data_IF_674559487522
#
_entry.id   IF_674559487522
#
_cell.length_a   1.000
_cell.length_b   1.000
_cell.length_c   1.000
_cell.angle_alpha   90.00
_cell.angle_beta   90.00
_cell.angle_gamma   90.00
#
_symmetry.space_group_name_H-M   'P 1'
#
loop_
_entity.id
_entity.type
_entity.pdbx_description
1 polymer ?
#
# COMPACT_ATOMS: atom_id res chain seq x y z
N UNK A 1 -13.84 16.79 16.57
CA UNK A 1 -12.52 16.78 15.54
C UNK A 1 -11.44 17.45 16.34
N UNK A 2 -10.61 16.68 16.47
CA UNK A 2 -9.03 16.97 17.69
C UNK A 2 -8.16 16.76 16.14
N UNK A 3 -7.54 18.08 15.69
CA UNK A 3 -6.86 18.36 15.01
C UNK A 3 -5.28 17.37 15.06
N UNK A 4 -4.85 15.90 14.66
CA UNK A 4 -3.70 15.41 14.58
C UNK A 4 -2.07 16.34 14.62
N UNK A 5 -1.61 16.57 15.79
CA UNK A 5 -0.39 17.20 16.04
C UNK A 5 0.05 17.01 14.68
N UNK A 6 0.68 18.28 13.73
CA UNK A 6 1.41 18.30 12.68
C UNK A 6 2.89 17.60 12.99
N UNK A 7 3.31 16.83 12.36
CA UNK A 7 4.91 15.47 12.11
C UNK A 7 5.46 16.59 11.20
N UNK A 8 6.29 17.37 12.05
CA UNK A 8 6.85 18.85 11.15
C UNK A 8 8.10 18.47 10.14
N UNK A 9 8.53 16.79 10.53
CA UNK A 9 9.57 16.30 9.45
C UNK A 9 9.06 15.92 7.91
N UNK A 10 7.75 16.10 7.97
CA UNK A 10 7.03 15.41 6.71
C UNK A 10 7.23 16.72 5.85
N UNK A 11 6.86 17.99 5.88
CA UNK A 11 6.85 18.94 5.17
C UNK A 11 8.54 19.20 4.15
N UNK A 12 9.39 18.81 5.10
CA UNK A 12 10.79 18.79 4.81
C UNK A 12 11.34 17.48 4.20
N UNK A 13 10.89 16.45 4.37
CA UNK A 13 11.14 14.80 3.66
C UNK A 13 10.48 15.24 2.76
N UNK A 14 9.21 15.91 2.39
CA UNK A 14 8.46 15.55 1.23
C UNK A 14 8.93 16.41 0.06
N UNK A 15 9.36 17.53 0.55
CA UNK A 15 10.28 18.58 -0.27
C UNK A 15 11.40 17.71 -1.07
N UNK A 16 12.07 16.86 -0.44
CA UNK A 16 13.15 16.58 -0.77
C UNK A 16 13.68 15.22 -1.78
N UNK A 17 11.92 14.76 -0.95
CA UNK A 17 11.61 13.34 -1.59
C UNK A 17 10.76 13.67 -3.29
N UNK A 18 10.18 14.75 -3.09
CA UNK A 18 9.88 15.03 -4.38
C UNK A 18 10.66 15.64 -5.16
N UNK A 19 11.54 16.40 -5.39
CA UNK A 19 12.90 16.78 -5.63
C UNK A 19 13.40 15.53 -6.30
N UNK A 20 13.97 14.67 -5.47
CA UNK A 20 14.74 13.49 -6.09
C UNK A 20 13.83 12.82 -7.54
N UNK A 21 12.29 12.49 -7.10
CA UNK A 21 10.85 12.24 -7.76
C UNK A 21 11.31 12.79 -9.41
N UNK A 22 11.26 14.19 -9.29
CA UNK A 22 11.06 14.83 -10.51
C UNK A 22 11.80 14.64 -11.68
N UNK A 23 13.04 14.44 -11.36
CA UNK A 23 13.76 13.62 -12.42
C UNK A 23 13.87 12.63 -12.57
N UNK A 24 13.18 11.77 -12.29
CA UNK A 24 12.65 10.13 -12.41
C UNK A 24 11.33 10.21 -13.20
N UNK A 25 9.78 11.04 -12.99
CA UNK A 25 8.90 11.23 -12.99
C UNK A 25 8.94 11.70 -14.85
N UNK A 26 9.79 12.27 -15.05
CA UNK A 26 9.70 13.29 -16.30
C UNK A 26 9.97 11.64 -17.54
N UNK A 27 9.78 10.38 -17.01
CA UNK A 27 10.00 10.04 -18.10
C UNK A 27 8.84 8.81 -17.64
N UNK A 28 7.88 9.22 -16.81
CA UNK A 28 6.80 8.22 -16.14
C UNK A 28 5.80 8.68 -17.49
N UNK A 29 5.24 7.49 -18.07
CA UNK A 29 3.88 7.31 -19.43
C UNK A 29 2.68 7.42 -18.14
N UNK A 30 2.59 7.11 -16.91
CA UNK A 30 1.57 7.22 -16.16
C UNK A 30 0.83 8.41 -14.80
N UNK A 31 1.95 9.81 -15.86
CA UNK A 31 2.53 10.73 -14.82
C UNK A 31 1.49 11.02 -13.86
N UNK A 32 2.55 11.03 -12.48
CA UNK A 32 2.12 11.91 -11.90
C UNK A 32 2.11 13.75 -12.30
N UNK A 33 1.63 14.21 -13.43
CA UNK A 33 1.89 15.44 -13.89
C UNK A 33 0.57 16.56 -13.12
N UNK A 34 0.96 16.15 -11.83
CA UNK A 34 0.38 17.00 -10.47
C UNK A 34 1.78 18.15 -10.81
N UNK A 35 1.21 19.53 -11.07
CA UNK A 35 2.24 20.19 -10.22
C UNK A 35 3.14 20.17 -8.85
N UNK A 36 4.49 19.84 -9.38
CA UNK A 36 5.48 20.18 -8.06
C UNK A 36 5.65 20.15 -6.91
N UNK A 37 4.26 21.68 -6.77
CA UNK A 37 3.65 21.43 -5.18
C UNK A 37 2.65 20.73 -4.93
N UNK A 38 1.91 20.65 -5.73
CA UNK A 38 0.65 19.43 -5.45
C UNK A 38 0.94 18.02 -5.01
N UNK A 39 2.19 17.27 -5.98
CA UNK A 39 3.11 16.43 -5.38
C UNK A 39 3.79 16.54 -4.08
N UNK A 40 4.27 17.27 -3.87
CA UNK A 40 4.72 17.42 -2.53
C UNK A 40 3.80 17.83 -1.49
N UNK A 41 2.37 18.08 -1.54
CA UNK A 41 1.93 18.03 -1.12
C UNK A 41 1.16 17.07 -0.53
N UNK A 42 0.69 15.80 -1.78
CA UNK A 42 0.51 14.61 -1.52
C UNK A 42 1.40 13.53 -0.63
N UNK A 43 2.77 13.28 -1.22
CA UNK A 43 4.14 13.17 -0.39
C UNK A 43 3.83 13.24 1.68
N UNK A 44 3.85 15.16 1.70
CA UNK A 44 3.47 15.80 2.78
C UNK A 44 2.32 14.50 3.65
N UNK A 45 1.18 14.56 3.37
CA UNK A 45 0.25 13.89 3.82
C UNK A 45 0.10 12.57 4.01
N UNK A 46 1.01 11.81 3.15
CA UNK A 46 0.87 10.62 3.36
C UNK A 46 2.26 10.04 4.02
N UNK A 47 3.07 11.42 4.20
CA UNK A 47 3.89 11.06 5.50
C UNK A 47 2.94 11.21 6.88
N UNK A 48 2.78 12.13 7.19
CA UNK A 48 2.22 11.97 8.12
C UNK A 48 1.18 11.56 8.72
N UNK A 49 0.15 10.92 7.68
CA UNK A 49 -0.53 9.84 8.09
C UNK A 49 -0.18 8.55 8.56
N UNK A 50 0.70 8.38 7.83
CA UNK A 50 1.23 7.02 8.04
C UNK A 50 2.29 6.92 9.44
N UNK A 51 3.30 8.54 9.72
CA UNK A 51 3.75 8.57 10.24
C UNK A 51 3.07 8.28 12.31
N UNK A 52 1.76 9.10 12.45
CA UNK A 52 1.11 8.87 13.21
C UNK A 52 0.30 7.46 13.27
N UNK A 53 -0.12 6.50 12.41
CA UNK A 53 -0.22 5.35 12.36
C UNK A 53 0.77 4.85 13.10
N UNK A 54 1.91 4.88 12.75
CA UNK A 54 2.97 3.84 12.75
C UNK A 54 3.33 3.92 14.80
N UNK A 55 2.70 4.79 14.88
CA UNK A 55 3.13 4.87 16.69
C UNK A 55 1.98 4.64 17.21
N UNK A 56 0.72 4.22 16.81
CA UNK A 56 -0.34 3.77 17.32
C UNK A 56 -0.23 1.96 17.71
N UNK A 57 -1.30 1.15 17.83
CA UNK A 57 -1.34 0.02 18.24
C UNK A 57 -2.78 -0.71 17.31
N UNK A 58 -2.77 -1.69 16.85
CA UNK A 58 -4.29 -2.38 16.90
C UNK A 58 -4.00 -3.72 17.11
N UNK A 59 -4.60 -4.03 17.97
CA UNK A 59 -4.59 -5.35 18.42
C UNK A 59 -3.46 -5.81 19.51
N UNK A 60 -2.91 -4.67 19.86
CA UNK A 60 -1.73 -4.46 20.28
C UNK A 60 -0.48 -4.76 19.29
N UNK A 61 -0.63 -4.90 18.35
CA UNK A 61 0.46 -4.64 17.24
C UNK A 61 0.69 -3.50 16.67
N UNK A 62 1.71 -3.33 16.34
CA UNK A 62 2.53 -2.14 15.51
C UNK A 62 2.17 -2.44 14.09
N UNK A 63 1.26 -1.23 13.42
CA UNK A 63 0.99 -1.34 11.91
C UNK A 63 1.74 -1.49 11.39
N UNK A 64 1.56 -1.92 10.27
CA UNK A 64 2.42 -2.71 9.06
C UNK A 64 1.72 -2.09 7.65
N UNK A 65 1.85 -0.87 7.33
CA UNK A 65 1.25 -0.67 5.87
C UNK A 65 2.15 -0.16 4.62
N UNK A 66 1.75 0.00 3.67
CA UNK A 66 2.51 -0.02 2.87
C UNK A 66 1.25 1.11 1.67
N UNK A 67 1.67 2.66 1.27
CA UNK A 67 1.02 3.40 1.07
C UNK A 67 1.23 3.97 -0.52
N UNK A 68 0.59 3.53 -1.60
CA UNK A 68 1.10 4.17 -2.96
C UNK A 68 0.54 5.19 -3.53
N UNK A 69 0.99 6.08 -4.00
CA UNK A 69 0.35 7.87 -4.34
C UNK A 69 0.10 7.03 -5.89
N UNK A 70 -1.68 6.72 -6.52
CA UNK A 70 -1.81 6.40 -7.41
C UNK A 70 -3.17 6.25 -7.61
N UNK A 71 -3.31 7.43 -8.85
CA UNK A 71 -5.34 6.98 -9.35
C UNK A 71 -5.54 5.93 -9.80
N UNK A 72 -6.61 5.43 -9.40
CA UNK A 72 -7.96 4.26 -9.79
C UNK A 72 -7.68 4.04 -11.41
N UNK A 73 -7.59 5.52 -12.13
CA UNK A 73 -7.22 5.64 -13.25
C UNK A 73 -6.36 5.40 -14.16
N UNK A 74 -5.05 5.47 -13.13
CA UNK A 74 -3.89 4.95 -13.95
C UNK A 74 -3.35 3.81 -13.75
N UNK A 75 -4.10 2.62 -12.79
CA UNK A 75 -4.41 1.37 -12.35
C UNK A 75 -4.96 0.72 -13.43
N UNK A 76 -5.80 1.20 -14.02
CA UNK A 76 -6.76 0.85 -14.86
C UNK A 76 -6.23 0.58 -16.15
N UNK A 77 -5.38 2.45 -16.24
CA UNK A 77 -4.71 2.00 -17.63
C UNK A 77 -3.50 1.40 -17.78
N UNK A 78 -2.76 0.96 -16.87
CA UNK A 78 -1.51 0.45 -16.84
C UNK A 78 -1.44 -0.84 -17.06
N UNK A 79 -2.66 -1.41 -17.08
CA UNK A 79 -3.08 -3.39 -17.25
C UNK A 79 -2.82 -3.99 -16.43
N UNK A 80 -2.88 -3.58 -15.23
CA UNK A 80 -2.07 -4.32 -13.93
C UNK A 80 -3.78 -5.14 -13.28
N UNK A 81 -3.21 -6.13 -12.67
CA UNK A 81 -4.28 -7.13 -11.75
C UNK A 81 -5.08 -6.00 -11.65
N UNK A 82 -6.28 -6.34 -11.62
CA UNK A 82 -7.39 -5.44 -10.86
C UNK A 82 -7.60 -5.33 -9.26
N UNK A 83 -7.52 -4.14 -9.25
CA UNK A 83 -7.50 -3.70 -7.61
C UNK A 83 -8.77 -4.11 -6.58
N UNK A 84 -9.00 -4.14 -5.23
CA UNK A 84 -9.79 -4.40 -4.54
C UNK A 84 -10.28 -2.75 -4.68
N UNK A 85 -11.11 -2.59 -4.63
CA UNK A 85 -12.20 -0.95 -4.49
C UNK A 85 -13.06 -1.33 -2.97
N UNK A 86 -12.32 0.36 -2.24
CA UNK A 86 -13.64 0.14 -1.58
C UNK A 86 -14.98 0.64 -1.63
N UNK A 87 -16.08 0.23 -1.36
CA UNK A 87 -17.19 0.96 -1.39
C UNK A 87 -17.42 2.51 -1.12
N UNK A 88 -16.66 2.90 0.08
CA UNK A 88 -16.26 3.95 0.44
C UNK A 88 -14.68 4.70 0.48
N UNK A 89 -14.28 5.93 0.17
CA UNK A 89 -12.95 5.95 0.42
C UNK A 89 -12.63 6.05 1.60
N UNK A 90 -11.61 5.88 2.50
CA UNK A 90 -11.26 5.90 3.97
C UNK A 90 -10.23 6.82 4.07
N UNK A 91 -10.66 7.67 4.48
CA UNK A 91 -9.88 8.93 5.54
C UNK A 91 -8.13 8.60 5.34
N UNK A 92 -7.24 9.49 4.44
CA UNK A 92 -6.17 9.26 4.76
C UNK A 92 -5.60 10.25 6.29
N UNK A 93 -5.87 8.93 7.31
CA UNK A 93 -5.62 9.74 8.88
C UNK A 93 -5.09 8.36 9.46
N UNK A 94 -4.68 9.22 10.63
CA UNK A 94 -3.60 7.71 11.40
C UNK A 94 -4.59 6.32 11.85
N UNK A 95 -6.03 7.04 12.37
CA UNK A 95 -6.70 5.97 13.28
C UNK A 95 -6.96 4.93 12.12
N UNK A 96 -8.00 5.38 10.95
CA UNK A 96 -8.36 4.82 9.94
C UNK A 96 -7.22 4.00 8.94
N UNK A 97 -6.30 4.06 9.32
CA UNK A 97 -4.87 3.40 8.41
C UNK A 97 -4.18 2.25 10.11
N UNK A 98 -4.51 2.51 11.12
CA UNK A 98 -4.49 1.96 12.37
C UNK A 98 -5.07 0.93 12.25
N UNK A 99 -6.77 0.90 12.07
CA UNK A 99 -7.40 -0.18 11.86
C UNK A 99 -7.28 -0.94 10.82
N UNK A 100 -6.85 -0.27 9.47
CA UNK A 100 -6.95 -0.80 8.70
C UNK A 100 -5.68 -1.94 8.03
N UNK A 101 -4.85 -1.95 9.29
CA UNK A 101 -3.17 -2.55 8.46
C UNK A 101 -2.97 -4.02 9.11
N UNK A 102 -3.64 -4.40 10.09
CA UNK A 102 -4.00 -6.16 9.99
C UNK A 102 -4.36 -6.75 8.62
N UNK A 103 -5.45 -5.93 7.97
CA UNK A 103 -5.83 -6.99 6.32
C UNK A 103 -4.57 -6.87 5.51
N UNK A 104 -3.56 -5.64 5.65
CA UNK A 104 -2.63 -5.27 4.74
C UNK A 104 -1.02 -5.47 4.85
N UNK A 105 -1.34 -6.20 6.16
CA UNK A 105 0.52 -6.53 6.84
C UNK A 105 1.16 -7.67 6.02
N UNK A 106 0.75 -7.94 4.92
CA UNK A 106 1.59 -9.18 3.74
C UNK A 106 2.16 -8.11 2.94
N UNK A 107 3.53 -8.67 3.03
CA UNK A 107 4.23 -8.78 1.91
C UNK A 107 3.59 -8.75 0.27
N UNK A 108 4.13 -7.07 -0.18
CA UNK A 108 3.36 -6.83 -1.54
C UNK A 108 1.54 -5.93 -1.44
N UNK A 109 1.13 -6.37 -0.65
CA UNK A 109 0.12 -5.21 -0.54
C UNK A 109 0.07 -4.06 -0.78
N UNK A 110 -0.29 -3.00 -1.18
CA UNK A 110 0.54 -1.78 -1.08
C UNK A 110 -1.33 -0.97 -1.25
N UNK A 111 -1.82 0.10 -0.13
CA UNK A 111 -2.95 0.48 -0.17
C UNK A 111 -3.28 1.75 -1.54
N UNK A 112 -3.39 2.03 -2.39
CA UNK A 112 -3.93 3.14 -3.06
C UNK A 112 -4.40 4.66 -2.40
N UNK A 113 -3.62 5.23 -2.61
CA UNK A 113 -3.67 6.68 -1.79
C UNK A 113 -3.85 7.65 -3.01
N UNK A 114 -5.29 8.31 -3.31
CA UNK A 114 -5.35 9.28 -4.38
C UNK A 114 -6.08 10.17 -3.70
N UNK A 115 -6.66 11.57 -4.35
CA UNK A 115 -7.30 12.87 -4.14
C UNK A 115 -9.05 12.52 -4.59
N UNK A 116 -9.67 12.46 -3.17
CA UNK A 116 -11.09 12.58 -3.65
C UNK A 116 -11.72 13.39 -2.97
N UNK A 117 -12.86 14.28 -3.67
CA UNK A 117 -13.17 15.84 -2.83
C UNK A 117 -12.29 16.14 -2.42
N UNK A 118 -11.31 16.88 -3.07
CA UNK A 118 -10.33 17.51 -2.81
C UNK A 118 -9.47 17.35 -1.33
N UNK A 119 -9.54 16.07 -0.43
CA UNK A 119 -8.28 15.29 0.33
C UNK A 119 -8.23 14.16 -0.20
N UNK A 120 -7.18 13.94 0.67
CA UNK A 120 -6.38 12.44 -0.14
C UNK A 120 -6.80 11.73 1.37
N UNK A 121 -7.47 10.40 0.46
CA UNK A 121 -8.15 8.84 0.60
C UNK A 121 -7.54 7.73 0.23
N UNK A 122 -7.26 7.00 0.40
CA UNK A 122 -7.33 5.45 0.74
C UNK A 122 -8.35 4.92 -0.29
N UNK A 123 -8.32 4.48 -1.68
CA UNK A 123 -9.50 4.07 -2.77
C UNK A 123 -9.39 2.44 -2.60
N UNK A 124 -8.52 2.00 -2.20
CA UNK A 124 -8.32 0.43 -2.33
C UNK A 124 -7.27 -0.22 -2.22
N UNK A 125 -6.78 -1.49 -2.20
CA UNK A 125 -5.55 -2.35 -2.28
C UNK A 125 -5.08 -2.82 -3.47
N UNK A 126 -3.60 -2.88 -3.83
CA UNK A 126 -3.39 -3.75 -4.80
C UNK A 126 -1.82 -4.88 -4.88
N UNK A 127 -1.75 -5.32 -5.30
CA UNK A 127 -0.60 -6.18 -5.56
C UNK A 127 0.20 -5.96 -6.23
N UNK A 128 -0.02 -5.49 -7.13
CA UNK A 128 1.37 -4.68 -8.13
C UNK A 128 0.83 -3.31 -8.64
N UNK A 129 2.09 -2.55 -8.65
CA UNK A 129 2.06 -1.34 -8.73
C UNK A 129 2.51 -0.61 -10.81
N UNK A 130 1.81 0.35 -11.27
CA UNK A 130 2.03 0.99 -11.97
C UNK A 130 3.53 1.28 -11.75
N UNK A 131 4.55 1.58 -13.09
CA UNK A 131 5.69 1.97 -12.87
C UNK A 131 6.37 3.72 -12.18
N UNK A 132 7.15 3.87 -11.78
CA UNK A 132 7.59 4.92 -10.71
C UNK A 132 6.27 5.67 -10.69
N UNK A 133 5.61 4.50 -9.51
CA UNK A 133 4.63 4.93 -8.17
C UNK A 133 5.48 5.12 -6.98
N UNK A 134 5.39 6.26 -6.29
CA UNK A 134 5.49 6.53 -4.90
C UNK A 134 4.75 5.59 -3.93
N UNK A 135 5.84 5.30 -3.18
CA UNK A 135 4.97 4.33 -2.42
C UNK A 135 6.09 4.78 -1.00
N UNK A 136 5.47 4.61 0.29
CA UNK A 136 5.77 4.79 1.60
C UNK A 136 5.39 3.62 2.53
N UNK A 137 6.39 2.89 3.14
CA UNK A 137 6.32 1.58 3.83
C UNK A 137 6.27 2.05 5.41
N UNK A 138 5.86 1.82 6.36
CA UNK A 138 5.52 2.18 7.50
C UNK A 138 6.46 0.64 7.80
N UNK A 139 7.64 0.59 8.19
CA UNK A 139 8.28 -0.82 8.56
C UNK A 139 8.86 -1.23 10.30
N UNK A 140 8.75 -0.30 11.37
CA UNK A 140 8.06 -0.08 12.66
C UNK A 140 7.97 1.22 12.71
N UNK A 141 7.39 1.65 14.45
CA UNK A 141 7.32 2.91 15.03
C UNK A 141 7.81 3.84 15.06
N UNK A 142 7.75 4.67 14.56
CA UNK A 142 8.33 6.03 13.54
C UNK A 142 9.20 5.96 12.69
N UNK A 143 9.31 4.66 12.11
CA UNK A 143 10.32 4.77 11.42
C UNK A 143 9.43 4.07 9.62
N UNK A 144 9.94 4.99 8.43
CA UNK A 144 8.75 5.17 7.26
C UNK A 144 10.22 4.98 5.76
N UNK A 145 10.28 4.39 5.29
CA UNK A 145 11.36 4.11 3.73
C UNK A 145 10.00 4.64 2.95
N UNK A 146 10.40 5.44 2.04
CA UNK A 146 10.23 5.92 0.77
C UNK A 146 10.23 5.14 -0.50
N UNK A 147 10.19 4.77 -1.43
CA UNK A 147 10.36 4.71 -2.16
C UNK A 147 10.19 4.53 -3.25
N UNK A 148 10.35 4.34 -4.81
CA UNK A 148 9.68 4.34 -6.30
C UNK A 148 8.88 2.95 -6.70
N UNK A 149 8.29 2.52 -7.80
CA UNK A 149 8.50 1.51 -8.42
C UNK A 149 9.30 1.86 -9.46
N UNK A 150 10.46 0.76 -10.29
CA UNK A 150 11.04 0.63 -11.47
C UNK A 150 10.42 0.58 -12.17
N UNK A 151 10.74 1.46 -14.19
CA UNK A 151 9.91 1.38 -15.33
C UNK A 151 9.51 -0.03 -15.53
N UNK A 152 10.76 -1.15 -15.34
CA UNK A 152 10.93 -2.18 -16.07
C UNK A 152 10.74 -3.46 -15.42
N UNK A 153 9.94 -3.62 -14.53
CA UNK A 153 9.25 -4.91 -13.55
C UNK A 153 8.15 -3.93 -12.09
N UNK A 154 6.99 -4.66 -12.29
CA UNK A 154 6.38 -4.30 -11.70
C UNK A 154 6.35 -4.65 -9.68
N UNK A 155 7.47 -5.15 -9.53
CA UNK A 155 8.07 -5.41 -8.38
C UNK A 155 9.26 -4.98 -7.63
N UNK A 156 9.76 -4.53 -8.71
CA UNK A 156 11.24 -3.41 -8.01
C UNK A 156 11.23 -2.39 -7.70
N UNK A 157 11.24 -2.21 -6.36
CA UNK A 157 11.32 -0.82 -6.06
C UNK A 157 12.87 -0.30 -5.57
N UNK A 158 13.06 1.13 -5.43
CA UNK A 158 14.38 1.35 -4.84
C UNK A 158 14.28 2.74 -3.90
N UNK A 159 14.40 2.53 -2.71
CA UNK A 159 14.45 3.19 -1.64
C UNK A 159 14.79 4.89 -1.71
N UNK A 160 14.58 5.29 -1.75
CA UNK A 160 14.43 6.64 -1.82
C UNK A 160 14.93 7.61 -0.31
N UNK A 161 14.35 7.11 1.11
CA UNK A 161 14.48 7.96 2.02
C UNK A 161 14.17 6.92 2.93
N UNK A 162 14.93 7.36 4.03
CA UNK A 162 14.39 6.67 5.35
C UNK A 162 14.28 8.18 6.27
N UNK A 163 13.01 7.56 6.97
CA UNK A 163 12.42 8.74 8.19
C UNK A 163 12.01 8.08 8.98
N UNK A 164 13.07 8.24 10.23
CA UNK A 164 13.10 7.72 11.24
C UNK A 164 12.97 9.00 12.55
N UNK A 165 11.88 9.18 13.29
CA UNK A 165 11.88 9.91 14.07
C UNK A 165 11.27 11.30 13.57
N UNK A 166 12.57 12.20 13.83
CA UNK A 166 12.66 13.37 13.47
C UNK A 166 13.76 13.54 12.07
N UNK A 167 14.23 12.38 12.32
CA UNK A 167 15.36 12.20 11.12
C UNK A 167 15.13 12.08 9.80
N UNK A 168 15.54 12.35 8.54
CA UNK A 168 15.49 11.89 7.31
C UNK A 168 16.56 12.33 6.36
N UNK A 169 16.64 10.71 5.98
CA UNK A 169 18.10 10.18 4.99
C UNK A 169 17.75 10.11 3.97
N UNK A 170 17.89 10.53 2.87
CA UNK A 170 17.79 10.52 1.82
C UNK A 170 18.69 9.49 0.75
N UNK A 171 18.14 8.80 0.30
CA UNK A 171 19.55 7.68 -0.25
C UNK A 171 19.98 7.93 -1.83
N UNK A 172 21.61 8.12 -2.01
CA UNK A 172 21.65 8.45 -3.44
C UNK A 172 21.81 7.48 -4.07
N UNK A 173 21.42 7.70 -4.71
CA UNK A 173 21.00 6.18 -6.39
C UNK A 173 22.66 5.95 -6.86
N UNK A 174 23.17 6.75 -7.12
CA UNK A 174 24.64 7.05 -7.72
C UNK A 174 25.58 6.74 -6.85
N UNK A 175 25.62 6.71 -5.58
CA UNK A 175 26.91 6.11 -4.49
C UNK A 175 26.79 5.08 -5.11
N UNK A 176 25.48 4.01 -4.70
CA UNK A 176 25.04 2.30 -5.04
C UNK A 176 25.56 2.01 -6.14
N UNK A 177 25.41 2.79 -7.34
CA UNK A 177 26.71 1.99 -8.65
C UNK A 177 27.69 2.45 -8.45
N UNK A 178 28.20 2.71 -7.26
CA UNK A 178 29.90 2.72 -7.02
C UNK A 178 30.30 0.83 -7.62
N UNK A 179 31.40 0.66 -8.05
CA UNK A 179 31.53 -0.73 -8.07
C UNK A 179 32.38 -1.36 -7.01
N UNK A 180 32.13 -0.56 -5.50
CA UNK A 180 32.64 -1.50 -4.31
C UNK A 180 31.34 -1.26 -3.51
N UNK A 181 30.69 -1.72 -4.12
CA UNK A 181 28.85 -2.50 -3.41
C UNK A 181 29.22 -3.83 -3.12
N UNK A 182 29.43 -4.42 -2.46
CA UNK A 182 29.79 -5.73 -1.85
C UNK A 182 28.52 -6.84 -2.77
N UNK A 183 28.31 -7.87 -3.58
CA UNK A 183 27.32 -8.51 -4.14
C UNK A 183 26.60 -9.13 -3.21
N UNK A 184 26.53 -8.74 -1.49
CA UNK A 184 26.09 -9.60 -0.48
C UNK A 184 24.54 -8.93 -0.19
N UNK A 185 24.80 -7.33 -0.45
CA UNK A 185 23.94 -6.63 -0.31
C UNK A 185 22.58 -7.05 -1.02
N UNK A 186 22.72 -7.44 -2.66
CA UNK A 186 22.02 -7.45 -3.71
C UNK A 186 21.15 -9.28 -3.53
N UNK A 187 22.11 -10.23 -3.19
CA UNK A 187 21.31 -11.17 -2.45
C UNK A 187 20.07 -11.26 -1.40
N UNK A 188 20.37 -10.11 -0.43
CA UNK A 188 19.81 -10.00 0.86
C UNK A 188 18.42 -9.02 0.49
N UNK A 189 18.12 -9.07 -0.95
CA UNK A 189 16.76 -8.33 -1.44
C UNK A 189 16.13 -9.19 -2.36
N UNK A 190 16.28 -10.07 -2.71
CA UNK A 190 15.49 -11.14 -3.37
C UNK A 190 14.54 -12.22 -2.49
N UNK A 191 13.47 -11.62 -2.55
CA UNK A 191 12.10 -12.99 -2.24
C UNK A 191 12.04 -13.84 -3.19
N UNK A 192 12.50 -15.15 -2.87
CA UNK A 192 11.91 -16.29 -3.57
C UNK A 192 10.94 -17.20 -2.70
N UNK A 193 10.05 -16.98 -3.21
CA UNK A 193 8.81 -17.95 -3.01
C UNK A 193 7.95 -18.34 -4.67
N UNK A 194 8.97 -19.44 -5.09
CA UNK A 194 8.51 -20.40 -6.50
C UNK A 194 7.80 -21.12 -5.06
N UNK A 195 6.26 -20.97 -5.86
CA UNK A 195 5.34 -22.14 -5.63
C UNK A 195 5.26 -23.01 -6.86
N UNK A 196 5.36 -24.56 -6.51
CA UNK A 196 5.26 -25.08 -8.08
C UNK A 196 3.44 -25.53 -8.33
N UNK A 197 3.00 -24.90 -9.82
CA UNK A 197 1.27 -25.34 -10.05
C UNK A 197 1.50 -26.86 -10.09
N UNK A 198 0.63 -28.07 -9.13
CA UNK A 198 0.65 -28.92 -10.13
C UNK A 198 -0.54 -29.61 -8.51
N UNK A 199 -1.21 -29.53 -8.08
CA UNK A 199 -2.30 -30.41 -7.30
C UNK A 199 -3.88 -29.17 -6.93
N UNK A 200 -4.61 -29.32 -7.39
CA UNK A 200 -6.17 -28.72 -7.34
C UNK A 200 -6.39 -28.70 -5.87
N UNK A 201 -5.57 -28.31 -5.36
CA UNK A 201 -6.12 -28.25 -3.55
C UNK A 201 -7.06 -27.19 -3.42
N UNK A 202 -8.39 -27.75 -3.25
CA UNK A 202 -9.46 -26.36 -3.04
C UNK A 202 -9.50 -25.29 -2.32
N UNK A 203 -9.40 -24.29 -3.29
CA UNK A 203 -9.44 -22.69 -2.81
C UNK A 203 -10.22 -22.69 -1.44
N UNK A 204 -10.99 -23.64 -0.79
CA UNK A 204 -11.54 -23.48 0.46
C UNK A 204 -10.36 -23.39 1.43
N UNK A 205 -9.75 -24.66 1.52
CA UNK A 205 -8.28 -25.37 2.13
C UNK A 205 -7.28 -24.35 1.85
N UNK A 206 -7.33 -23.47 0.72
CA UNK A 206 -6.01 -22.47 0.67
C UNK A 206 -6.71 -20.95 1.38
N UNK A 207 -8.23 -21.26 1.52
CA UNK A 207 -8.45 -19.95 2.24
C UNK A 207 -8.47 -20.15 3.77
N UNK A 208 -8.53 -21.43 4.04
CA UNK A 208 -8.56 -21.75 5.67
C UNK A 208 -7.14 -21.64 5.87
N UNK A 209 -6.03 -22.48 5.02
CA UNK A 209 -4.52 -22.05 5.73
C UNK A 209 -4.43 -20.66 5.59
N UNK A 210 -4.88 -19.53 4.74
CA UNK A 210 -3.78 -18.75 4.94
C UNK A 210 -4.85 -17.68 6.32
N UNK A 211 -5.93 -17.95 6.35
CA UNK A 211 -6.67 -17.30 7.60
C UNK A 211 -6.21 -17.68 8.82
N UNK A 212 -5.76 -19.28 8.70
CA UNK A 212 -4.34 -19.45 9.96
C UNK A 212 -3.28 -19.07 10.05
N UNK A 213 -3.15 -18.61 8.90
CA UNK A 213 -1.29 -18.22 9.03
C UNK A 213 -1.65 -16.77 9.27
N UNK A 214 -2.66 -16.27 8.93
CA UNK A 214 -2.68 -14.40 9.18
C UNK A 214 -2.55 -14.63 10.83
N UNK A 215 -3.27 -15.39 11.64
CA UNK A 215 -2.98 -15.35 13.21
C UNK A 215 -4.08 -13.99 13.53
N UNK A 216 -4.88 -13.25 12.68
CA UNK A 216 -6.13 -12.38 13.07
C UNK A 216 -7.35 -13.54 13.23
N UNK A 217 -8.43 -12.79 13.85
CA UNK A 217 -9.62 -13.65 13.91
C UNK A 217 -10.18 -13.47 12.90
N UNK A 218 -11.07 -14.35 12.13
CA UNK A 218 -11.84 -14.07 10.80
C UNK A 218 -12.79 -14.85 10.55
N UNK A 219 -13.80 -14.79 9.93
CA UNK A 219 -14.75 -15.41 9.81
C UNK A 219 -15.16 -15.25 8.19
N UNK A 220 -15.25 -16.49 7.80
CA UNK A 220 -15.95 -17.08 6.38
C UNK A 220 -17.61 -17.28 6.45
N UNK A 221 -18.29 -16.38 5.94
CA UNK A 221 -19.84 -16.50 5.56
C UNK A 221 -19.99 -16.94 3.81
N UNK A 222 -20.45 -17.75 4.17
CA UNK A 222 -21.73 -18.43 3.09
C UNK A 222 -22.50 -18.03 2.43
N UNK A 223 -23.33 -17.34 1.79
CA UNK A 223 -24.33 -17.01 1.89
C UNK A 223 -24.92 -17.24 0.27
N UNK A 224 -26.18 -17.45 0.22
CA UNK A 224 -27.05 -17.63 -1.04
C UNK A 224 -26.81 -16.43 -2.09
N UNK A 225 -25.91 -16.57 -3.21
CA UNK A 225 -25.89 -15.45 -4.47
C UNK A 225 -27.34 -14.89 -4.67
N UNK A 226 -28.58 -15.14 -4.53
CA UNK A 226 -29.43 -14.36 -5.06
C UNK A 226 -29.98 -13.84 -3.94
N UNK A 227 -29.94 -13.84 -3.00
CA UNK A 227 -30.60 -13.05 -1.19
C UNK A 227 -29.52 -12.02 -0.86
N UNK A 228 -30.25 -11.26 -0.14
CA UNK A 228 -29.44 -10.14 0.22
C UNK A 228 -29.92 -10.04 2.06
N UNK A 229 -31.00 -10.84 2.40
CA UNK A 229 -30.99 -11.39 3.70
C UNK A 229 -30.31 -10.98 4.79
N UNK A 230 -29.44 -12.16 4.29
CA UNK A 230 -28.72 -12.12 5.44
C UNK A 230 -27.99 -11.07 5.90
N UNK A 231 -27.48 -9.28 5.19
CA UNK A 231 -27.51 -8.52 5.62
C UNK A 231 -27.94 -7.76 6.89
N UNK A 232 -29.79 -8.15 6.99
CA UNK A 232 -30.21 -7.49 8.49
C UNK A 232 -29.50 -8.28 9.34
N UNK A 233 -28.60 -9.85 9.18
CA UNK A 233 -28.37 -10.03 10.72
C UNK A 233 -26.72 -9.76 11.06
N UNK A 234 -26.33 -9.24 9.97
CA UNK A 234 -24.95 -7.68 10.46
C UNK A 234 -24.98 -6.68 11.16
N UNK A 235 -24.54 -6.15 12.23
CA UNK A 235 -23.82 -4.66 12.11
C UNK A 235 -23.56 -3.64 11.17
N UNK A 236 -24.52 -2.92 10.83
CA UNK A 236 -24.24 -2.12 9.86
C UNK A 236 -23.89 -0.54 10.35
N UNK A 237 -22.98 0.49 9.72
CA UNK A 237 -22.49 -0.09 8.50
C UNK A 237 -21.61 -0.78 8.55
N UNK A 238 -20.86 -1.76 7.36
CA UNK A 238 -19.63 -2.48 7.25
C UNK A 238 -18.53 -1.67 7.03
N UNK A 239 -18.04 -0.84 7.68
CA UNK A 239 -16.81 -0.27 7.55
C UNK A 239 -15.53 0.02 6.33
N UNK A 240 -15.30 -0.88 5.76
CA UNK A 240 -14.58 -1.64 4.69
C UNK A 240 -14.93 -2.43 3.82
N UNK A 241 -16.53 -2.29 3.47
CA UNK A 241 -17.05 -3.13 2.85
C UNK A 241 -16.37 -2.76 1.00
N UNK A 242 -15.97 -3.83 0.17
CA UNK A 242 -15.83 -4.03 -1.19
C UNK A 242 -16.41 -3.47 -2.29
N UNK A 243 -16.32 -2.98 -3.17
CA UNK A 243 -17.32 -2.75 -4.71
C UNK A 243 -16.45 -2.40 -5.68
N UNK A 244 -16.72 -3.61 -6.67
CA UNK A 244 -17.44 -4.66 -6.88
C UNK A 244 -17.21 -5.66 -6.06
N UNK A 245 -18.01 -6.92 -5.53
CA UNK A 245 -17.30 -7.99 -4.99
C UNK A 245 -16.09 -8.48 -5.59
N UNK A 246 -14.91 -9.08 -5.18
CA UNK A 246 -14.23 -9.95 -5.13
C UNK A 246 -14.43 -11.23 -6.31
N UNK A 247 -14.44 -11.36 -7.33
CA UNK A 247 -14.56 -12.51 -8.59
C UNK A 247 -12.94 -13.09 -8.37
N UNK A 248 -11.83 -12.78 -7.71
CA UNK A 248 -10.91 -13.31 -8.67
C UNK A 248 -10.49 -14.95 -7.79
N UNK A 249 -11.43 -15.12 -6.92
CA UNK A 249 -11.45 -16.52 -5.91
C UNK A 249 -11.97 -17.46 -6.79
N UNK A 250 -13.46 -17.35 -7.64
CA UNK A 250 -14.01 -17.85 -8.72
C UNK A 250 -12.86 -18.13 -9.93
N UNK A 251 -12.01 -17.45 -10.52
CA UNK A 251 -11.50 -17.93 -11.17
C UNK A 251 -10.36 -19.01 -11.19
N UNK A 252 -9.87 -18.99 -10.08
CA UNK A 252 -8.98 -19.58 -9.26
C UNK A 252 -9.63 -21.09 -9.10
N UNK A 253 -10.99 -20.93 -8.79
CA UNK A 253 -12.07 -22.19 -8.68
C UNK A 253 -12.43 -22.98 -9.62
N UNK A 254 -12.12 -22.34 -10.98
CA UNK A 254 -13.03 -22.90 -12.16
C UNK A 254 -12.17 -23.02 -12.92
N UNK A 255 -11.16 -23.98 -12.48
CA UNK A 255 -9.57 -24.89 -13.05
C UNK A 255 -9.86 -26.54 -11.87
#
# INVERSE_FOLDING_TARGET
>A
MQASPTYTPAGKAAARIQAHLARDLAASPYGLNAEPSALQHAIQAIIEAAFWASLRREEGYTPRISLALVSPADVAAADVMSPIMFERSIPLAAQPLTRLAPAVERPGIHLGVWRHAGQYAVWGAMLRLPAYCFVLEVVAPGLLVAKHSRGDDAGKFVNVAVINGDEVKLIDEQAARSPDCPDLLTSLLGFDTHQTPGESVSVLIQLAVSMRAHGRGGLLLVVPAQSEEWRESIAQPVLYKLTPSFSALSQIAGH
#
